data_IF_826081763775
#
_entry.id   IF_826081763775
#
_cell.length_a   1.000
_cell.length_b   1.000
_cell.length_c   1.000
_cell.angle_alpha   90.00
_cell.angle_beta   90.00
_cell.angle_gamma   90.00
#
_symmetry.space_group_name_H-M   'P 1'
#
loop_
_entity.id
_entity.type
_entity.pdbx_description
1 polymer ?
#
# COMPACT_ATOMS: atom_id res chain seq x y z
N UNK A 1 13.31 3.64 6.76
CA UNK A 1 13.79 4.13 6.01
C UNK A 1 12.81 4.30 5.02
N UNK A 2 11.57 2.92 4.70
CA UNK A 2 10.80 3.33 3.65
C UNK A 2 10.06 4.15 3.66
N UNK A 3 9.71 5.25 5.08
CA UNK A 3 9.06 6.50 4.77
C UNK A 3 9.53 7.89 4.11
N UNK A 4 11.37 7.66 4.39
CA UNK A 4 11.84 8.73 3.63
C UNK A 4 11.88 8.18 2.36
N UNK A 5 12.27 7.15 2.17
CA UNK A 5 12.43 7.10 0.32
C UNK A 5 10.45 7.79 -0.41
N UNK A 6 9.73 7.22 0.54
CA UNK A 6 8.23 7.60 -0.06
C UNK A 6 8.18 9.13 0.34
N UNK A 7 8.29 9.47 0.81
CA UNK A 7 8.45 11.12 1.17
C UNK A 7 9.47 11.90 0.28
N UNK A 8 10.36 11.37 -0.07
CA UNK A 8 11.13 12.02 -1.43
C UNK A 8 10.60 12.07 -2.76
N UNK A 9 10.08 10.83 -3.03
CA UNK A 9 9.85 10.11 -4.04
C UNK A 9 8.11 11.36 -4.22
N UNK A 10 7.26 11.40 -3.21
CA UNK A 10 6.40 12.16 -3.13
C UNK A 10 6.60 13.67 -3.33
N UNK A 11 7.87 14.35 -2.66
CA UNK A 11 7.85 15.23 -2.61
C UNK A 11 8.36 15.65 -4.55
N UNK A 12 9.52 14.93 -5.07
CA UNK A 12 9.76 15.14 -6.40
C UNK A 12 8.72 15.20 -7.59
N UNK A 13 7.29 14.31 -6.58
CA UNK A 13 6.14 14.36 -7.46
C UNK A 13 5.67 15.53 -7.58
N UNK A 14 5.16 16.20 -6.50
CA UNK A 14 4.86 17.26 -6.46
C UNK A 14 5.87 18.16 -7.31
N UNK A 15 6.91 18.15 -7.27
CA UNK A 15 7.59 19.62 -8.25
C UNK A 15 7.59 19.30 -9.39
N UNK A 16 7.66 18.12 -10.15
CA UNK A 16 7.18 17.64 -10.97
C UNK A 16 5.39 18.13 -11.31
N UNK A 17 5.07 18.77 -10.65
CA UNK A 17 3.51 19.61 -11.08
C UNK A 17 2.69 18.64 -11.15
N UNK A 18 2.22 17.45 -10.29
CA UNK A 18 1.20 16.12 -10.71
C UNK A 18 0.04 16.92 -9.54
N UNK A 19 -1.30 16.15 -9.84
CA UNK A 19 -2.39 17.42 -9.01
C UNK A 19 -2.46 16.37 -7.52
N UNK A 20 -2.12 14.91 -7.77
CA UNK A 20 -2.26 14.51 -6.65
C UNK A 20 -1.53 13.08 -6.02
N UNK A 21 -1.10 12.56 -5.27
CA UNK A 21 0.32 11.58 -5.33
C UNK A 21 -0.59 10.89 -4.32
N UNK A 22 -0.38 8.99 -4.92
CA UNK A 22 -0.59 8.06 -4.26
C UNK A 22 0.68 6.89 -3.63
N UNK A 23 0.36 6.92 -2.30
CA UNK A 23 1.32 5.97 -1.33
C UNK A 23 0.97 4.52 -2.21
N UNK A 24 1.97 3.85 -2.97
CA UNK A 24 2.19 2.33 -3.27
C UNK A 24 2.30 1.39 -2.61
N UNK A 25 2.04 1.80 -1.58
CA UNK A 25 2.58 0.83 -0.02
C UNK A 25 1.10 0.61 0.24
N UNK A 26 0.39 -0.77 1.00
CA UNK A 26 -0.17 -0.65 2.03
C UNK A 26 -0.23 -0.56 3.54
N UNK A 27 1.25 -0.08 3.83
CA UNK A 27 1.49 -0.02 5.18
C UNK A 27 1.54 2.14 5.32
N UNK A 28 0.85 2.64 4.37
CA UNK A 28 1.22 4.01 4.12
C UNK A 28 2.41 5.07 4.43
N UNK A 29 3.56 4.49 4.10
CA UNK A 29 4.98 4.56 4.81
C UNK A 29 4.72 6.35 4.09
N UNK A 30 5.64 6.82 5.03
CA UNK A 30 5.81 8.41 4.53
C UNK A 30 4.18 9.10 4.33
N UNK A 31 2.75 8.80 4.30
CA UNK A 31 1.65 9.57 3.96
C UNK A 31 1.65 10.85 4.90
N UNK A 32 1.65 10.38 6.33
CA UNK A 32 0.95 11.58 6.77
C UNK A 32 1.87 13.13 7.24
N UNK A 33 3.33 12.59 6.75
CA UNK A 33 4.64 13.70 6.42
C UNK A 33 4.02 14.66 5.54
N UNK A 34 3.73 13.66 4.35
CA UNK A 34 3.31 14.20 2.78
C UNK A 34 2.19 15.03 3.06
N UNK A 35 1.15 14.77 3.64
CA UNK A 35 -0.04 15.60 3.52
C UNK A 35 0.57 16.24 4.24
N UNK A 36 0.79 16.60 5.03
CA UNK A 36 0.94 17.86 6.21
C UNK A 36 2.19 19.24 5.33
N UNK A 37 2.82 18.23 4.48
CA UNK A 37 4.13 18.93 3.55
C UNK A 37 3.12 19.49 2.04
N UNK A 38 2.68 19.09 1.78
CA UNK A 38 2.16 19.52 0.31
C UNK A 38 0.70 19.97 0.46
N UNK A 39 0.55 20.84 -0.76
CA UNK A 39 -1.12 21.45 -0.99
C UNK A 39 -1.46 20.37 -1.53
N UNK A 40 -1.09 19.86 -2.49
CA UNK A 40 -2.05 18.58 -3.51
C UNK A 40 -2.58 17.04 -2.81
N UNK A 41 -3.28 16.90 -2.73
CA UNK A 41 -3.79 15.59 -1.64
C UNK A 41 -3.02 14.84 -2.12
N UNK A 42 -2.93 13.81 -0.84
CA UNK A 42 -1.64 12.66 -0.58
C UNK A 42 -2.77 11.25 -0.23
N UNK A 43 -2.99 10.28 -0.59
CA UNK A 43 -3.70 9.28 -0.52
C UNK A 43 -3.11 8.00 -0.55
N UNK A 44 -3.15 7.43 0.93
CA UNK A 44 -2.50 5.89 1.30
C UNK A 44 -3.23 4.95 0.85
N UNK A 45 -2.38 4.04 0.40
CA UNK A 45 -3.31 2.58 -0.34
C UNK A 45 -3.66 1.39 1.01
N UNK A 46 -3.35 1.96 1.90
CA UNK A 46 -3.57 1.07 2.98
C UNK A 46 -5.18 1.96 3.45
N UNK A 47 -5.53 3.33 3.82
CA UNK A 47 -6.18 3.80 4.04
C UNK A 47 -7.66 3.57 3.15
N UNK A 48 -6.96 3.74 1.83
CA UNK A 48 -8.37 3.68 0.66
C UNK A 48 -8.93 2.11 1.14
N UNK A 49 -8.13 1.28 0.83
CA UNK A 49 -8.18 0.17 0.45
C UNK A 49 -9.49 -0.54 2.24
N UNK A 50 -8.90 0.37 3.13
CA UNK A 50 -9.06 -0.65 4.30
C UNK A 50 -11.00 -0.01 4.69
N UNK A 51 -11.23 1.41 4.08
CA UNK A 51 -12.40 2.10 4.07
C UNK A 51 -13.26 1.76 3.02
N UNK A 52 -12.36 0.82 1.74
CA UNK A 52 -13.64 0.63 1.15
C UNK A 52 -14.11 -0.96 1.49
N UNK A 53 -13.06 -1.81 1.77
CA UNK A 53 -13.69 -3.17 2.41
C UNK A 53 -14.25 -2.86 3.40
N UNK A 54 -14.47 -2.22 4.71
CA UNK A 54 -15.05 -2.37 6.03
C UNK A 54 -16.82 -0.98 5.14
N UNK A 55 -16.46 -0.94 4.28
CA UNK A 55 -18.33 -0.62 3.14
C UNK A 55 -18.90 -1.77 3.43
N UNK A 56 -18.63 -2.91 3.22
CA UNK A 56 -19.14 -4.28 3.03
C UNK A 56 -19.55 -5.28 4.25
N UNK A 57 -19.11 -4.21 5.71
CA UNK A 57 -19.23 -5.37 6.85
C UNK A 57 -17.90 -5.74 7.41
N UNK A 58 -18.01 -7.09 7.79
CA UNK A 58 -17.14 -7.88 8.39
C UNK A 58 -16.09 -8.49 7.26
N UNK A 59 -14.30 -7.74 6.66
CA UNK A 59 -13.67 -8.73 6.18
C UNK A 59 -12.25 -9.06 6.47
N UNK A 60 -11.71 -9.18 5.78
CA UNK A 60 -10.18 -10.27 5.39
C UNK A 60 -9.13 -9.51 4.93
N UNK A 61 -8.11 -9.29 5.49
CA UNK A 61 -6.71 -9.23 4.54
C UNK A 61 -6.22 -10.24 4.69
N UNK A 62 -6.07 -10.39 2.80
CA UNK A 62 -4.74 -11.73 2.80
C UNK A 62 -3.86 -10.90 1.83
N UNK A 63 -2.62 -11.35 2.25
CA UNK A 63 -1.32 -10.69 1.96
C UNK A 63 -0.40 -11.71 1.26
N UNK A 64 0.76 -11.70 0.50
CA UNK A 64 1.55 -12.36 0.17
C UNK A 64 2.85 -12.02 1.16
N UNK A 65 2.85 -11.33 2.16
CA UNK A 65 3.75 -11.25 3.30
C UNK A 65 3.65 -11.83 4.31
N UNK A 66 5.00 -12.47 4.86
CA UNK A 66 5.23 -13.48 5.98
C UNK A 66 4.24 -12.45 7.24
N UNK A 67 3.90 -13.36 8.36
CA UNK A 67 3.32 -12.71 9.55
C UNK A 67 4.24 -11.70 10.02
N UNK A 68 5.46 -12.16 10.21
CA UNK A 68 6.13 -10.90 10.69
C UNK A 68 6.13 -9.26 10.09
N UNK A 69 5.57 -9.65 9.10
CA UNK A 69 5.45 -8.48 8.36
C UNK A 69 3.76 -7.70 9.05
N UNK A 70 2.86 -8.23 9.69
CA UNK A 70 1.38 -7.87 10.38
C UNK A 70 1.57 -6.50 10.33
N UNK A 71 2.49 -6.02 11.73
CA UNK A 71 2.17 -4.81 12.22
C UNK A 71 1.95 -3.59 11.14
N UNK A 72 2.72 -3.45 10.07
CA UNK A 72 1.77 -2.55 9.08
C UNK A 72 0.42 -2.60 8.94
N UNK A 73 -0.16 -3.47 8.28
CA UNK A 73 -1.83 -3.65 8.36
C UNK A 73 -2.31 -3.49 10.00
N UNK A 74 -1.59 -4.43 10.83
CA UNK A 74 -2.19 -3.97 11.98
C UNK A 74 -2.19 -2.53 12.52
N UNK A 75 -0.98 -2.05 12.71
CA UNK A 75 -1.39 -0.11 12.98
C UNK A 75 -1.86 0.63 12.14
N UNK A 76 -2.26 0.08 10.80
CA UNK A 76 -3.41 1.15 10.02
C UNK A 76 -4.66 0.61 10.41
N UNK A 77 -5.49 -0.40 10.66
CA UNK A 77 -6.43 -1.22 11.04
C UNK A 77 -6.88 -0.37 12.47
N UNK A 78 -5.95 -0.35 13.42
CA UNK A 78 -5.94 0.27 14.50
C UNK A 78 -6.42 2.38 14.17
N UNK A 79 -5.21 2.38 13.41
CA UNK A 79 -5.55 4.03 13.14
C UNK A 79 -6.80 4.35 12.36
N UNK A 80 -7.35 4.07 11.75
CA UNK A 80 -7.88 4.32 10.95
C UNK A 80 -9.13 3.37 11.36
N UNK A 81 -9.42 2.98 12.25
CA UNK A 81 -10.70 2.74 13.55
C UNK A 81 -11.62 0.61 12.79
N UNK A 82 -10.69 0.57 12.14
CA UNK A 82 -11.00 -0.88 11.08
C UNK A 82 -10.76 -1.99 11.78
N UNK A 83 -10.04 -2.32 12.78
CA UNK A 83 -9.87 -3.45 13.69
C UNK A 83 -10.69 -4.48 14.32
N UNK A 84 -11.96 -3.89 14.54
CA UNK A 84 -13.22 -4.72 15.12
C UNK A 84 -13.90 -5.32 13.88
N UNK A 85 -13.77 -4.75 12.53
CA UNK A 85 -14.27 -4.82 11.35
C UNK A 85 -13.65 -6.08 10.74
N UNK A 86 -12.41 -6.11 10.86
CA UNK A 86 -11.23 -7.20 10.43
C UNK A 86 -11.34 -8.42 10.97
N UNK A 87 -11.73 -9.78 10.51
CA UNK A 87 -11.53 -10.93 10.79
C UNK A 87 -10.25 -10.99 11.28
N UNK A 88 -9.45 -11.10 10.64
CA UNK A 88 -7.29 -11.05 10.29
C UNK A 88 -6.93 -10.92 9.29
N UNK A 89 -5.62 -10.75 9.33
CA UNK A 89 -4.79 -11.11 8.47
C UNK A 89 -4.42 -12.23 8.14
N UNK A 90 -4.56 -12.98 6.88
CA UNK A 90 -4.21 -13.96 6.38
C UNK A 90 -2.69 -14.31 5.48
N UNK A 91 -1.66 -15.17 5.32
CA UNK A 91 -0.28 -14.96 5.06
C UNK A 91 0.00 -15.65 4.29
N UNK A 92 0.14 -15.47 2.60
CA UNK A 92 0.69 -16.54 1.94
C UNK A 92 2.35 -16.40 2.17
N UNK A 93 2.98 -15.58 2.34
CA UNK A 93 4.43 -15.59 2.64
C UNK A 93 4.79 -16.15 3.36
N UNK A 94 5.98 -16.86 3.53
CA UNK A 94 6.50 -17.12 4.54
C UNK A 94 7.41 -16.49 4.74
N UNK A 95 8.73 -16.55 5.96
CA UNK A 95 9.75 -15.44 6.25
C UNK A 95 10.65 -15.74 5.19
N UNK A 96 11.02 -16.96 4.63
CA UNK A 96 12.33 -17.18 3.57
C UNK A 96 12.02 -15.81 2.47
N UNK A 97 10.51 -15.27 2.02
CA UNK A 97 10.71 -14.38 0.96
C UNK A 97 11.35 -12.93 0.98
N UNK A 98 11.71 -12.63 2.67
CA UNK A 98 12.01 -11.43 3.04
C UNK A 98 13.60 -11.50 2.48
N UNK A 99 14.69 -12.81 2.38
CA UNK A 99 15.68 -12.60 1.81
C UNK A 99 15.80 -12.42 0.14
N UNK A 100 14.06 -12.71 -0.28
CA UNK A 100 14.56 -12.86 -1.91
C UNK A 100 13.26 -11.52 -2.47
N UNK A 101 13.04 -10.44 -1.78
CA UNK A 101 12.82 -9.09 -2.28
C UNK A 101 13.27 -8.24 -3.42
N UNK A 102 15.15 -8.60 -2.92
CA UNK A 102 16.29 -7.70 -4.09
C UNK A 102 16.63 -8.59 -5.20
N UNK A 103 15.61 -9.52 -5.26
CA UNK A 103 15.42 -10.80 -6.75
C UNK A 103 15.07 -9.80 -8.03
N UNK A 104 15.55 -9.82 -8.90
CA UNK A 104 14.55 -9.35 -10.04
C UNK A 104 13.41 -10.75 -10.65
N UNK A 105 13.77 -11.42 -10.22
CA UNK A 105 12.74 -12.89 -10.52
C UNK A 105 12.64 -13.41 -9.18
N UNK A 106 12.54 -12.90 -7.80
CA UNK A 106 12.28 -12.78 -6.88
C UNK A 106 10.84 -12.88 -6.25
N UNK A 107 10.20 -13.56 -5.04
CA UNK A 107 9.06 -13.60 -5.04
C UNK A 107 8.47 -12.57 -4.88
N UNK A 108 8.33 -11.40 -4.81
CA UNK A 108 7.31 -10.21 -5.36
C UNK A 108 7.39 -10.28 -6.82
N UNK A 109 8.53 -9.85 -7.48
CA UNK A 109 8.81 -10.13 -8.90
C UNK A 109 7.03 -11.03 -9.14
N UNK A 110 7.26 -12.54 -8.74
CA UNK A 110 6.28 -13.46 -9.17
C UNK A 110 4.94 -13.49 -8.71
N UNK A 111 4.88 -12.55 -7.82
CA UNK A 111 3.45 -11.93 -7.53
C UNK A 111 3.13 -10.89 -8.25
N UNK A 112 3.70 -10.57 -8.85
CA UNK A 112 3.45 -8.74 -9.74
C UNK A 112 3.05 -9.16 -10.89
N UNK A 113 3.46 -10.79 -11.61
CA UNK A 113 3.21 -11.39 -12.65
C UNK A 113 1.82 -12.14 -12.67
N UNK A 114 1.37 -11.90 -11.35
CA UNK A 114 0.17 -12.97 -11.18
C UNK A 114 0.46 -14.12 -11.61
N UNK A 115 1.50 -15.24 -11.09
CA UNK A 115 1.75 -16.63 -11.16
C UNK A 115 0.62 -17.62 -10.74
N UNK A 116 0.23 -18.79 -11.41
CA UNK A 116 -0.91 -19.48 -11.60
C UNK A 116 -0.45 -19.49 -9.70
N UNK A 117 0.67 -20.55 -9.14
CA UNK A 117 0.79 -21.22 -8.13
C UNK A 117 0.63 -20.28 -6.87
N UNK A 118 1.14 -18.90 -6.86
CA UNK A 118 0.27 -18.01 -6.33
C UNK A 118 -1.00 -17.37 -6.23
N UNK A 119 -1.13 -17.38 -7.04
CA UNK A 119 -3.07 -17.35 -7.09
C UNK A 119 -3.43 -18.19 -6.47
N UNK A 120 -3.63 -19.57 -6.63
CA UNK A 120 -4.17 -20.73 -6.04
C UNK A 120 -3.96 -20.63 -4.42
N UNK A 121 -2.85 -20.06 -3.98
CA UNK A 121 -2.65 -19.89 -2.55
C UNK A 121 -3.05 -18.55 -1.94
N UNK A 122 -3.10 -17.75 -2.48
CA UNK A 122 -4.29 -16.97 -2.29
C UNK A 122 -5.54 -16.72 -2.38
N UNK A 123 -6.00 -17.19 -3.63
CA UNK A 123 -7.34 -17.82 -3.39
C UNK A 123 -7.90 -18.90 -2.21
N UNK A 124 -6.93 -19.95 -2.22
CA UNK A 124 -7.04 -20.78 -1.21
C UNK A 124 -7.69 -20.03 0.73
N UNK A 125 -6.79 -18.91 0.81
CA UNK A 125 -6.56 -18.48 1.85
C UNK A 125 -8.12 -16.93 1.90
N UNK A 126 -8.52 -16.96 0.46
CA UNK A 126 -9.75 -15.47 0.69
C UNK A 126 -10.69 -17.05 1.04
N UNK A 127 -11.04 -18.46 0.50
CA UNK A 127 -12.15 -19.38 0.29
C UNK A 127 -11.95 -19.57 2.20
N UNK A 128 -10.57 -19.81 2.49
CA UNK A 128 -10.81 -19.51 3.97
C UNK A 128 -11.37 -18.42 4.85
N UNK A 129 -10.85 -17.68 4.56
CA UNK A 129 -11.54 -16.42 4.87
C UNK A 129 -13.24 -16.29 4.80
N UNK A 130 -13.91 -16.30 4.07
CA UNK A 130 -14.79 -16.75 3.56
C UNK A 130 -15.86 -17.16 4.34
N UNK A 131 -15.13 -18.84 4.19
CA UNK A 131 -15.76 -19.59 5.46
C UNK A 131 -15.97 -19.38 6.98
N UNK A 132 -15.04 -18.49 7.41
CA UNK A 132 -14.80 -17.62 8.62
C UNK A 132 -15.83 -16.72 8.96
N UNK A 133 -16.23 -15.80 7.81
CA UNK A 133 -17.74 -14.69 7.32
C UNK A 133 -17.13 -13.84 6.72
N UNK A 134 -16.27 -13.69 6.55
CA UNK A 134 -15.80 -12.82 5.56
C UNK A 134 -17.11 -12.40 4.33
N UNK A 135 -17.16 -10.64 4.31
CA UNK A 135 -18.15 -10.39 3.68
C UNK A 135 -17.47 -9.63 2.46
N UNK A 136 -16.28 -9.62 2.56
CA UNK A 136 -15.16 -8.88 1.41
C UNK A 136 -14.02 -9.00 1.97
N UNK A 137 -12.90 -8.90 0.80
CA UNK A 137 -11.64 -9.74 0.53
C UNK A 137 -10.70 -8.13 0.56
N UNK A 138 -9.62 -7.81 1.25
CA UNK A 138 -8.60 -6.91 1.03
C UNK A 138 -7.66 -7.42 0.71
N UNK A 139 -6.60 -7.08 -0.49
CA UNK A 139 -5.60 -7.55 -1.17
C UNK A 139 -4.77 -6.62 0.03
N UNK A 140 -3.52 -7.40 0.68
CA UNK A 140 -2.58 -7.16 1.91
C UNK A 140 -1.48 -6.54 1.17
N UNK A 141 -1.09 -6.38 -0.05
CA UNK A 141 -0.11 -5.54 -0.73
C UNK A 141 -0.52 -5.15 -2.17
N UNK A 142 0.36 -4.34 -2.53
CA UNK A 142 0.04 -2.94 -4.07
C UNK A 142 0.63 -3.84 -5.29
N UNK A 143 1.88 -5.02 -4.87
CA UNK A 143 1.97 -6.03 -5.74
C UNK A 143 1.45 -6.76 -6.40
N UNK A 144 0.09 -6.93 -5.46
CA UNK A 144 -1.01 -8.05 -5.97
C UNK A 144 -1.77 -7.63 -6.67
N UNK A 145 -2.05 -6.24 -7.33
CA UNK A 145 -2.67 -5.35 -8.25
C UNK A 145 -2.75 -6.19 -9.52
N UNK A 146 -2.40 -6.31 -10.04
CA UNK A 146 -2.07 -7.57 -11.16
C UNK A 146 -3.03 -8.24 -10.91
N UNK A 147 -3.09 -9.48 -9.84
CA UNK A 147 -3.81 -10.63 -9.81
C UNK A 147 -5.32 -9.95 -9.55
N UNK A 148 -5.82 -9.17 -8.62
CA UNK A 148 -7.07 -8.66 -8.20
C UNK A 148 -8.47 -8.82 -9.10
N UNK A 149 -8.32 -8.87 -10.43
CA UNK A 149 -9.37 -9.14 -11.40
C UNK A 149 -9.45 -10.81 -11.39
N UNK A 150 -8.45 -11.52 -11.50
CA UNK A 150 -8.51 -12.99 -11.60
C UNK A 150 -9.05 -13.52 -10.66
N UNK A 151 -8.76 -12.96 -8.90
CA UNK A 151 -9.17 -13.25 -7.62
C UNK A 151 -10.36 -13.14 -7.66
N UNK A 152 -10.85 -11.67 -8.11
CA UNK A 152 -12.73 -11.19 -8.30
C UNK A 152 -13.81 -12.08 -9.27
N UNK A 153 -13.11 -13.32 -10.14
CA UNK A 153 -13.56 -13.92 -10.79
C UNK A 153 -13.66 -15.40 -10.36
N UNK A 154 -12.37 -15.49 -9.38
CA UNK A 154 -12.37 -17.04 -8.52
C UNK A 154 -13.35 -17.43 -7.44
N UNK A 155 -13.38 -15.71 -7.12
CA UNK A 155 -14.19 -16.06 -5.34
C UNK A 155 -15.41 -15.38 -5.33
N UNK A 156 -16.17 -15.40 -4.14
CA UNK A 156 -17.71 -15.12 -4.05
C UNK A 156 -18.13 -13.78 -3.43
N UNK A 157 -16.45 -13.26 -3.04
CA UNK A 157 -16.93 -11.75 -2.29
C UNK A 157 -16.11 -10.61 -3.16
N UNK A 158 -16.79 -9.84 -3.22
CA UNK A 158 -15.94 -8.78 -3.39
C UNK A 158 -14.56 -8.38 -2.67
N UNK A 159 -13.56 -8.35 -3.78
CA UNK A 159 -12.23 -8.05 -3.93
C UNK A 159 -11.58 -6.37 -4.04
N UNK A 160 -11.03 -6.01 -2.85
CA UNK A 160 -10.79 -4.52 -2.55
C UNK A 160 -8.92 -4.96 -3.27
N UNK A 161 -8.68 -4.26 -4.07
CA UNK A 161 -7.21 -3.56 -4.64
C UNK A 161 -6.86 -2.33 -4.12
N UNK A 162 -6.27 -2.60 -2.87
CA UNK A 162 -6.14 -0.95 -2.16
C UNK A 162 -5.57 0.01 -3.16
N UNK A 163 -4.30 -0.34 -3.81
CA UNK A 163 -4.01 0.66 -4.81
C UNK A 163 -4.93 1.59 -6.00
N UNK A 164 -5.73 0.54 -6.35
CA UNK A 164 -6.80 1.24 -7.24
C UNK A 164 -7.79 2.14 -6.62
N UNK A 165 -8.44 1.58 -5.37
CA UNK A 165 -8.97 2.54 -4.49
C UNK A 165 -8.56 3.80 -4.34
N UNK A 166 -6.72 3.92 -3.86
CA UNK A 166 -6.12 4.75 -3.45
C UNK A 166 -6.27 5.82 -5.36
N UNK A 167 -6.23 5.29 -5.88
CA UNK A 167 -5.91 5.84 -7.31
C UNK A 167 -7.40 6.47 -7.88
N UNK A 168 -8.27 5.90 -7.17
CA UNK A 168 -9.39 6.51 -7.66
C UNK A 168 -10.24 7.44 -6.55
N UNK A 169 -9.98 7.44 -5.54
CA UNK A 169 -9.97 8.59 -4.67
C UNK A 169 -8.89 9.62 -4.90
N UNK A 170 -7.52 9.36 -5.20
CA UNK A 170 -6.84 10.41 -5.50
C UNK A 170 -7.46 11.46 -6.86
N UNK A 171 -8.11 10.87 -7.98
CA UNK A 171 -8.72 11.27 -9.30
C UNK A 171 -9.30 12.04 -9.09
N UNK A 172 -10.44 11.69 -7.51
CA UNK A 172 -11.57 12.15 -7.26
C UNK A 172 -11.28 13.84 -6.33
N UNK A 173 -10.27 13.62 -5.53
CA UNK A 173 -9.90 14.73 -4.79
C UNK A 173 -9.27 15.78 -5.73
N UNK A 174 -8.29 14.93 -6.49
CA UNK A 174 -7.55 16.34 -7.80
C UNK A 174 -8.85 17.07 -8.14
N UNK A 175 -9.65 16.01 -8.56
CA UNK A 175 -11.12 16.98 -9.66
C UNK A 175 -11.70 18.01 -8.81
N UNK A 176 -11.88 17.89 -7.54
CA UNK A 176 -12.85 18.53 -6.64
C UNK A 176 -11.83 19.72 -5.81
N UNK A 177 -10.24 20.01 -6.25
CA UNK A 177 -9.84 20.89 -6.01
C UNK A 177 -9.64 21.07 -4.29
N UNK A 178 -9.61 19.70 -3.50
CA UNK A 178 -9.99 19.41 -2.66
C UNK A 178 -8.42 19.14 -1.81
N UNK A 179 -7.68 20.38 -1.24
CA UNK A 179 -6.16 20.62 -1.17
C UNK A 179 -6.78 20.72 0.69
N UNK A 180 -6.56 19.67 1.45
CA UNK A 180 -6.27 19.03 3.02
C UNK A 180 -4.96 19.16 3.23
N UNK A 181 -4.00 20.08 2.99
CA UNK A 181 -2.76 19.83 4.24
C UNK A 181 -2.59 21.53 4.44
N UNK A 182 -2.86 21.93 5.41
CA UNK A 182 -2.74 23.21 5.62
C UNK A 182 -0.97 23.40 5.63
N UNK A 183 -0.80 23.99 4.37
CA UNK A 183 0.69 23.86 3.65
C UNK A 183 1.20 24.49 4.60
N UNK A 184 1.94 23.58 5.75
CA UNK A 184 3.12 25.03 6.42
C UNK A 184 4.35 24.82 6.24
N UNK A 185 5.16 25.60 6.82
CA UNK A 185 6.27 25.48 6.51
C UNK A 185 7.51 24.05 6.73
N UNK A 186 6.64 22.67 6.93
CA UNK A 186 7.34 22.09 7.01
C UNK A 186 7.46 20.81 5.95
N UNK A 187 7.29 21.85 4.51
CA UNK A 187 7.81 21.10 3.07
C UNK A 187 9.68 21.14 3.61
N UNK A 188 10.01 22.49 3.94
CA UNK A 188 11.42 23.32 3.96
C UNK A 188 12.15 22.05 5.24
N UNK A 189 10.72 21.75 6.27
CA UNK A 189 11.50 20.73 7.23
C UNK A 189 11.84 19.11 6.88
N UNK A 190 10.88 18.43 6.14
CA UNK A 190 10.66 17.61 5.49
C UNK A 190 11.67 17.32 4.67
N UNK A 191 12.05 18.64 3.82
CA UNK A 191 13.30 18.42 2.79
C UNK A 191 14.55 18.35 3.36
N UNK A 192 15.13 19.28 4.70
CA UNK A 192 16.37 18.74 5.68
C UNK A 192 16.12 17.67 6.52
N UNK A 193 15.33 16.95 6.96
CA UNK A 193 15.35 15.60 7.24
C UNK A 193 15.19 14.36 6.06
N UNK A 194 15.37 14.79 4.72
CA UNK A 194 15.53 13.81 3.79
C UNK A 194 17.58 13.88 3.34
N UNK A 195 17.28 15.60 3.30
CA UNK A 195 19.08 15.65 2.81
C UNK A 195 19.71 15.19 3.84
N UNK A 196 19.59 15.47 5.00
CA UNK A 196 20.06 15.16 6.10
C UNK A 196 20.90 13.28 6.08
N UNK A 197 20.10 12.67 5.77
CA UNK A 197 20.73 11.40 5.39
C UNK A 197 20.57 10.85 4.29
N UNK A 198 20.88 12.59 2.83
CA UNK A 198 21.02 11.89 1.36
C UNK A 198 22.27 11.64 1.23
N UNK A 199 23.26 11.54 1.67
CA UNK A 199 24.54 11.59 1.94
C UNK A 199 25.37 10.52 2.88
N UNK A 200 24.39 10.16 3.64
CA UNK A 200 24.47 8.69 3.90
C UNK A 200 25.14 7.55 2.93
N UNK A 201 25.85 6.53 2.91
CA UNK A 201 26.10 5.44 2.04
C UNK A 201 24.56 4.99 1.19
N UNK A 202 24.08 5.20 0.27
CA UNK A 202 22.67 4.49 -0.52
C UNK A 202 23.45 2.94 0.17
N UNK A 203 22.32 2.62 1.18
CA UNK A 203 21.99 1.46 1.90
C UNK A 203 21.56 0.46 0.48
N UNK A 204 22.26 0.67 -0.71
CA UNK A 204 21.55 -0.57 -1.17
C UNK A 204 20.28 -1.10 -1.42
N UNK A 205 19.77 -0.23 -1.66
CA UNK A 205 18.14 -0.42 -1.68
C UNK A 205 17.61 -1.22 -2.55
N UNK A 206 17.18 -2.50 -2.58
CA UNK A 206 16.60 -3.13 -3.60
C UNK A 206 15.07 -3.20 -3.58
N UNK A 207 14.23 -2.23 -2.71
CA UNK A 207 13.27 -2.21 -2.40
C UNK A 207 12.67 -0.57 -2.25
N UNK A 208 13.79 0.42 -2.63
CA UNK A 208 13.33 1.65 -2.77
C UNK A 208 12.84 2.23 -4.02
N UNK A 209 11.52 2.19 -4.47
CA UNK A 209 11.04 2.78 -5.93
C UNK A 209 11.54 4.32 -5.66
N UNK A 210 12.98 4.43 -5.74
CA UNK A 210 13.52 5.50 -6.68
C UNK A 210 12.87 5.34 -8.15
N UNK A 211 12.34 6.61 -8.65
CA UNK A 211 11.71 7.01 -9.64
C UNK A 211 13.92 7.48 -10.60
N UNK A 212 14.02 6.72 -11.43
CA UNK A 212 14.91 6.79 -12.33
C UNK A 212 14.35 8.19 -13.36
N UNK A 213 15.19 8.99 -12.97
CA UNK A 213 14.97 10.40 -14.01
C UNK A 213 15.48 9.46 -15.42
N UNK A 214 14.28 9.87 -16.31
CA UNK A 214 14.15 9.83 -17.42
C UNK A 214 14.76 11.13 -18.08
#
# INVERSE_FOLDING_TARGET
MQDIGHMEAGLSAAEAGVDAVVIDSVADYGRDALRAALAIPVVGSGEAGLAAAAVHGRFAIVTVWPRSMNFAAESLLHIHGHAESCLGIRNVGHEDVLGMIADPDGYLSRVNRAEASILDQVVTEIDAAIAEGAEAIMLGCTCMSPMAAKVAVAVSVPVINPLAEAAKRAVVLARNGAAKGVATDRADLVRRMVDAIAGEADENCPVCVVAEAF
#
